data_IF_278373048542
#
_entry.id   IF_278373048542
#
_cell.length_a   1.000
_cell.length_b   1.000
_cell.length_c   1.000
_cell.angle_alpha   90.00
_cell.angle_beta   90.00
_cell.angle_gamma   90.00
#
_symmetry.space_group_name_H-M   'P 1'
#
loop_
_entity.id
_entity.type
_entity.pdbx_description
1 polymer ?
#
# COMPACT_ATOMS: atom_id res chain seq x y z
N UNK A 1 70.90 5.04 -90.61
CA UNK A 1 69.01 3.75 -89.76
C UNK A 1 69.44 4.52 -89.05
N UNK A 2 68.57 5.40 -88.68
CA UNK A 2 68.46 6.30 -87.27
C UNK A 2 67.33 4.98 -86.42
N UNK A 3 67.24 4.25 -85.59
CA UNK A 3 66.41 3.75 -84.32
C UNK A 3 65.30 4.96 -83.62
N UNK A 4 64.12 4.68 -83.65
CA UNK A 4 63.44 5.08 -82.90
C UNK A 4 63.15 4.34 -81.77
N UNK A 5 63.58 5.45 -80.85
CA UNK A 5 63.19 5.00 -79.09
C UNK A 5 61.72 6.01 -78.81
N UNK A 6 60.87 4.41 -78.68
CA UNK A 6 59.50 4.67 -77.84
C UNK A 6 59.91 5.30 -76.65
N UNK A 7 58.54 6.86 -76.68
CA UNK A 7 58.83 7.36 -75.56
C UNK A 7 57.39 7.08 -74.64
N UNK A 8 57.45 5.81 -74.15
CA UNK A 8 55.85 6.19 -73.28
C UNK A 8 55.90 7.01 -72.25
N UNK A 9 54.72 7.56 -72.34
CA UNK A 9 54.73 9.17 -71.24
C UNK A 9 53.34 8.11 -70.28
N UNK A 10 54.23 8.36 -68.92
CA UNK A 10 53.18 7.92 -67.83
C UNK A 10 52.50 8.43 -67.64
N UNK A 11 51.41 8.57 -67.47
CA UNK A 11 50.42 9.76 -67.11
C UNK A 11 50.16 9.17 -65.80
N UNK A 12 49.69 10.57 -65.11
CA UNK A 12 50.14 10.50 -63.27
C UNK A 12 48.49 9.51 -63.01
N UNK A 13 49.11 8.97 -62.22
CA UNK A 13 47.79 7.95 -61.19
C UNK A 13 46.59 9.16 -60.79
N UNK A 14 45.71 9.27 -60.77
CA UNK A 14 44.65 10.24 -60.26
C UNK A 14 44.16 9.34 -59.29
N UNK A 15 44.67 9.85 -58.24
CA UNK A 15 44.40 9.43 -56.86
C UNK A 15 42.46 9.43 -56.69
N UNK A 16 41.77 8.29 -56.91
CA UNK A 16 40.35 8.85 -56.61
C UNK A 16 40.30 7.86 -55.64
N UNK A 17 40.58 8.81 -54.02
CA UNK A 17 40.18 8.68 -52.66
C UNK A 17 39.43 9.92 -51.92
N UNK A 18 37.81 9.03 -52.85
CA UNK A 18 36.77 9.75 -52.34
C UNK A 18 36.67 10.18 -50.78
N UNK A 19 36.52 11.25 -50.33
CA UNK A 19 36.51 11.85 -48.94
C UNK A 19 35.67 11.19 -48.62
N UNK A 20 36.02 10.96 -47.16
CA UNK A 20 35.28 9.70 -46.37
C UNK A 20 34.66 10.96 -45.62
N UNK A 21 33.09 11.51 -45.95
CA UNK A 21 32.23 12.19 -45.00
C UNK A 21 32.43 11.69 -43.61
N UNK A 22 33.36 11.62 -42.49
CA UNK A 22 33.19 11.07 -41.67
C UNK A 22 31.69 12.14 -40.77
N UNK A 23 30.59 11.25 -40.67
CA UNK A 23 29.51 12.05 -39.98
C UNK A 23 29.50 11.71 -39.10
N UNK A 24 29.67 13.54 -38.58
CA UNK A 24 29.68 13.73 -37.80
C UNK A 24 28.88 13.68 -36.46
N UNK A 25 29.16 12.82 -36.14
CA UNK A 25 28.22 12.43 -35.17
C UNK A 25 27.56 13.35 -33.65
N UNK A 26 26.17 14.18 -34.18
CA UNK A 26 26.01 14.79 -33.43
C UNK A 26 25.50 14.72 -31.95
N UNK A 27 26.62 15.36 -30.96
CA UNK A 27 26.84 15.03 -29.83
C UNK A 27 24.88 15.57 -29.33
N UNK A 28 24.44 14.57 -28.57
CA UNK A 28 22.97 14.76 -28.07
C UNK A 28 23.45 16.56 -27.20
N UNK A 29 22.81 17.31 -27.16
CA UNK A 29 23.04 18.67 -26.28
C UNK A 29 22.60 17.33 -25.34
N UNK A 30 23.51 18.12 -23.72
CA UNK A 30 22.90 17.23 -22.64
C UNK A 30 21.53 18.18 -21.83
N UNK A 31 20.51 17.09 -21.75
CA UNK A 31 19.41 18.21 -20.99
C UNK A 31 19.34 18.46 -19.88
N UNK A 32 18.90 19.96 -20.16
CA UNK A 32 19.16 20.68 -19.22
C UNK A 32 18.81 20.44 -17.71
N UNK A 33 19.64 20.55 -16.58
CA UNK A 33 20.02 20.50 -15.28
C UNK A 33 18.58 20.38 -14.33
N UNK A 34 17.48 21.63 -14.39
CA UNK A 34 16.27 21.47 -14.19
C UNK A 34 15.20 20.76 -14.59
N UNK A 35 15.03 20.14 -15.41
CA UNK A 35 14.76 18.90 -16.32
C UNK A 35 14.96 17.04 -15.23
N UNK A 36 16.26 17.48 -15.23
CA UNK A 36 16.77 16.14 -14.05
C UNK A 36 15.99 16.31 -13.24
N UNK A 37 16.33 17.96 -12.64
CA UNK A 37 15.69 17.37 -10.95
C UNK A 37 14.14 17.54 -10.69
N UNK A 38 13.46 18.25 -11.61
CA UNK A 38 12.12 17.88 -12.29
C UNK A 38 11.39 15.96 -11.85
N UNK A 39 12.21 15.38 -12.69
CA UNK A 39 11.84 14.07 -12.53
C UNK A 39 12.73 13.60 -11.75
N UNK A 40 13.58 13.97 -10.83
CA UNK A 40 14.17 13.35 -9.39
C UNK A 40 12.80 13.52 -8.62
N UNK A 41 12.33 14.74 -8.44
CA UNK A 41 11.11 15.34 -7.26
C UNK A 41 10.33 14.79 -7.70
N UNK A 42 9.26 14.56 -8.97
CA UNK A 42 8.23 13.28 -9.13
C UNK A 42 8.25 12.09 -9.29
N UNK A 43 9.52 11.61 -9.26
CA UNK A 43 9.75 9.96 -8.84
C UNK A 43 9.70 9.88 -7.32
N UNK A 44 10.50 11.13 -6.87
CA UNK A 44 10.49 11.02 -4.86
C UNK A 44 8.72 11.15 -4.85
N UNK A 45 8.10 11.85 -4.97
CA UNK A 45 6.49 12.23 -5.18
C UNK A 45 6.20 10.33 -5.00
N UNK A 46 6.46 9.73 -6.08
CA UNK A 46 5.73 8.62 -6.59
C UNK A 46 6.13 7.76 -5.38
N UNK A 47 7.35 7.62 -5.36
CA UNK A 47 7.85 6.69 -4.67
C UNK A 47 7.45 6.91 -3.13
N UNK A 48 8.10 7.99 -2.32
CA UNK A 48 6.95 8.05 -1.28
C UNK A 48 5.36 8.35 -0.98
N UNK A 49 4.47 8.84 -1.56
CA UNK A 49 3.09 8.35 -1.85
C UNK A 49 2.79 6.83 -1.99
N UNK A 50 3.34 6.52 -3.03
CA UNK A 50 3.60 4.62 -3.31
C UNK A 50 3.78 3.82 -2.10
N UNK A 51 4.58 4.19 -1.54
CA UNK A 51 5.05 3.34 -0.42
C UNK A 51 4.01 3.44 1.04
N UNK A 52 3.49 5.09 1.21
CA UNK A 52 2.68 4.96 2.10
C UNK A 52 1.46 4.67 2.00
N UNK A 53 0.77 4.59 0.33
CA UNK A 53 -0.45 3.74 0.50
C UNK A 53 -0.09 2.27 0.52
N UNK A 54 0.84 1.87 0.21
CA UNK A 54 1.53 0.44 0.26
C UNK A 54 1.35 -0.22 1.82
N UNK A 55 1.73 0.73 2.63
CA UNK A 55 2.01 0.51 3.81
C UNK A 55 0.54 0.26 4.54
N UNK A 56 0.01 1.35 3.95
CA UNK A 56 -1.66 1.82 4.43
C UNK A 56 -2.60 0.37 4.49
N UNK A 57 -2.11 -0.45 3.12
CA UNK A 57 -2.66 -1.29 3.20
C UNK A 57 -1.81 -2.92 3.96
N UNK A 58 -0.88 -2.90 4.08
CA UNK A 58 0.21 -4.11 4.41
C UNK A 58 -0.01 -4.13 5.44
N UNK A 59 -0.02 -3.24 6.52
CA UNK A 59 0.04 -3.17 8.28
C UNK A 59 -1.76 -3.81 8.61
N UNK A 60 -2.62 -3.37 8.20
CA UNK A 60 -3.79 -3.74 8.64
C UNK A 60 -3.93 -5.90 7.96
N UNK A 61 -3.26 -6.08 7.05
CA UNK A 61 -3.12 -7.61 6.29
C UNK A 61 -2.22 -8.15 6.96
N UNK A 62 -1.02 -7.44 7.32
CA UNK A 62 -0.12 -8.04 8.32
C UNK A 62 -0.71 -8.63 9.84
N UNK A 63 -1.32 -7.36 10.60
CA UNK A 63 -2.15 -7.94 11.83
C UNK A 63 -2.90 -9.42 11.76
N UNK A 64 -4.10 -9.02 10.49
CA UNK A 64 -4.56 -10.12 10.39
C UNK A 64 -4.53 -11.68 10.14
N UNK A 65 -3.23 -11.82 9.26
CA UNK A 65 -2.29 -12.66 9.13
C UNK A 65 -1.51 -13.64 10.57
N UNK A 66 -1.63 -12.87 11.03
CA UNK A 66 -1.14 -13.06 12.81
C UNK A 66 -2.36 -13.15 13.91
N UNK A 67 -3.62 -13.04 13.33
CA UNK A 67 -4.75 -12.98 14.29
C UNK A 67 -5.09 -12.12 14.98
N UNK A 68 -4.08 -10.97 14.77
CA UNK A 68 -4.56 -9.88 15.30
C UNK A 68 -5.46 -8.82 14.95
N UNK A 69 -5.72 -7.99 15.32
CA UNK A 69 -6.61 -6.37 15.35
C UNK A 69 -6.23 -5.32 15.58
N UNK A 70 -6.16 -4.52 15.38
CA UNK A 70 -6.34 -3.35 15.76
C UNK A 70 -7.59 -2.41 15.52
N UNK A 71 -7.44 -1.86 17.03
CA UNK A 71 -8.71 -1.09 17.00
C UNK A 71 -8.81 0.56 17.59
N UNK A 72 -8.90 1.24 17.31
CA UNK A 72 -8.81 2.69 17.67
C UNK A 72 -9.70 3.30 18.78
N UNK A 73 -9.35 3.70 19.94
CA UNK A 73 -9.99 3.87 21.23
C UNK A 73 -10.94 5.24 20.97
N UNK A 74 -12.15 5.09 21.10
CA UNK A 74 -12.87 6.25 21.16
C UNK A 74 -13.56 6.92 22.49
N UNK A 75 -13.31 6.60 23.92
CA UNK A 75 -13.52 6.70 24.92
C UNK A 75 -12.54 6.65 26.01
N UNK A 76 -12.47 7.60 27.27
CA UNK A 76 -11.76 7.62 27.86
C UNK A 76 -11.70 6.57 29.30
N UNK A 77 -12.44 5.84 29.21
CA UNK A 77 -13.40 4.74 30.07
C UNK A 77 -11.95 4.15 30.71
N UNK A 78 -10.87 3.80 30.16
CA UNK A 78 -9.52 3.39 30.40
C UNK A 78 -8.21 4.00 30.67
N UNK A 79 -8.95 5.34 31.27
CA UNK A 79 -7.84 5.86 31.69
C UNK A 79 -7.24 5.83 32.81
N UNK A 80 -6.02 6.17 33.46
CA UNK A 80 -5.17 6.87 32.17
C UNK A 80 -3.86 5.61 31.24
N UNK A 81 -4.38 4.50 31.55
CA UNK A 81 -3.69 3.31 31.05
C UNK A 81 -3.55 3.44 29.24
N UNK A 82 -4.62 3.67 28.78
CA UNK A 82 -4.97 4.62 27.46
C UNK A 82 -6.27 5.15 27.61
N UNK A 83 -5.66 5.99 26.36
CA UNK A 83 -7.27 7.12 25.54
C UNK A 83 -7.45 7.40 24.70
N UNK A 84 -8.59 7.75 24.72
CA UNK A 84 -8.92 8.21 22.80
C UNK A 84 -8.52 8.76 22.09
N UNK A 85 -8.00 8.71 20.80
CA UNK A 85 -7.22 7.97 19.98
C UNK A 85 -6.14 7.51 19.86
N UNK A 86 -6.09 6.81 21.19
CA UNK A 86 -4.89 5.26 21.25
C UNK A 86 -5.15 4.43 20.01
N UNK A 87 -4.42 3.38 19.31
CA UNK A 87 -4.64 2.16 18.89
C UNK A 87 -4.02 1.08 19.91
N UNK A 88 -4.97 -0.01 19.67
CA UNK A 88 -5.06 -0.78 20.93
C UNK A 88 -4.93 -1.90 19.82
N UNK A 89 -3.93 -2.95 20.40
CA UNK A 89 -3.40 -4.34 19.41
C UNK A 89 -4.62 -5.43 20.03
N UNK A 90 -5.24 -6.40 20.36
CA UNK A 90 -6.06 -7.44 20.01
C UNK A 90 -5.18 -8.37 19.40
N UNK A 91 -5.47 -9.92 20.63
CA UNK A 91 -5.24 -10.96 20.10
C UNK A 91 -6.10 -11.31 20.04
N UNK A 92 -6.77 -12.28 18.88
CA UNK A 92 -7.85 -13.16 18.74
C UNK A 92 -8.15 -14.19 20.08
N UNK A 93 -8.66 -14.86 21.13
CA UNK A 93 -9.12 -15.87 22.11
C UNK A 93 -9.35 -16.87 21.06
N UNK A 94 -8.94 -18.17 21.54
CA UNK A 94 -9.12 -20.01 20.99
C UNK A 94 -9.77 -20.38 22.14
N UNK A 95 -9.46 -20.38 23.22
CA UNK A 95 -10.52 -20.77 24.16
C UNK A 95 -10.61 -20.07 25.64
N UNK A 96 -11.01 -20.56 26.55
CA UNK A 96 -11.58 -20.38 27.76
C UNK A 96 -10.54 -20.08 28.44
N UNK A 97 -9.64 -20.97 28.56
CA UNK A 97 -8.63 -21.15 29.34
C UNK A 97 -7.35 -19.70 29.13
N UNK A 98 -7.73 -19.43 27.77
CA UNK A 98 -7.09 -17.71 27.28
C UNK A 98 -7.39 -16.61 28.25
N UNK A 99 -7.94 -16.85 28.68
CA UNK A 99 -8.89 -15.31 30.17
C UNK A 99 -8.70 -15.66 31.37
N UNK A 100 -7.92 -14.37 31.78
CA UNK A 100 -7.28 -14.15 33.14
C UNK A 100 -7.61 -12.95 33.40
N UNK A 101 -8.50 -12.91 34.94
CA UNK A 101 -8.64 -12.08 35.58
C UNK A 101 -7.25 -11.08 36.01
N UNK A 102 -7.36 -9.63 35.55
CA UNK A 102 -6.41 -8.63 35.43
C UNK A 102 -6.44 -8.14 33.79
N UNK A 103 -6.35 -9.06 32.76
CA UNK A 103 -6.77 -8.99 30.72
C UNK A 103 -7.16 -7.75 30.93
N UNK A 104 -7.37 -6.75 30.11
CA UNK A 104 -8.10 -6.00 28.99
C UNK A 104 -8.98 -6.85 27.94
N UNK A 105 -9.74 -6.47 27.72
CA UNK A 105 -10.62 -6.87 26.62
C UNK A 105 -11.57 -6.19 25.83
N UNK A 106 -11.36 -6.90 24.46
CA UNK A 106 -12.42 -6.01 23.99
C UNK A 106 -13.62 -6.72 23.79
N UNK A 107 -14.76 -6.40 23.96
CA UNK A 107 -16.03 -7.34 23.88
C UNK A 107 -17.35 -6.28 23.08
N UNK A 108 -18.86 -7.05 23.10
CA UNK A 108 -19.78 -6.46 22.83
C UNK A 108 -20.85 -6.45 23.66
N UNK A 109 -20.53 -5.68 24.59
CA UNK A 109 -21.90 -5.74 25.91
C UNK A 109 -23.36 -6.46 25.83
N UNK A 110 -23.99 -6.90 26.45
CA UNK A 110 -25.30 -7.31 26.45
C UNK A 110 -26.04 -6.28 25.85
N UNK A 111 -26.82 -6.65 25.14
CA UNK A 111 -28.13 -5.25 24.28
C UNK A 111 -27.32 -4.00 23.87
N UNK A 112 -25.63 -3.98 23.50
CA UNK A 112 -25.15 -3.06 22.37
C UNK A 112 -24.35 -3.89 21.67
N UNK A 113 -24.33 -2.84 20.38
CA UNK A 113 -23.52 -3.19 18.88
C UNK A 113 -21.78 -2.43 19.01
N UNK A 114 -22.27 -1.44 20.06
CA UNK A 114 -21.01 -1.02 20.49
C UNK A 114 -20.28 -2.04 20.80
N UNK A 115 -18.65 -1.79 20.39
CA UNK A 115 -17.50 -2.33 21.15
C UNK A 115 -17.05 -1.43 22.42
N UNK A 116 -16.63 -2.50 23.59
CA UNK A 116 -16.11 -1.90 24.61
C UNK A 116 -14.87 -2.71 25.19
N UNK A 117 -13.84 -1.79 25.51
CA UNK A 117 -12.61 -2.30 26.21
C UNK A 117 -12.26 -2.08 27.59
N UNK A 118 -12.56 -2.90 28.42
CA UNK A 118 -12.68 -3.07 29.78
C UNK A 118 -11.34 -4.04 30.22
N UNK A 119 -11.33 -3.97 31.39
CA UNK A 119 -10.65 -5.13 32.40
C UNK A 119 -11.46 -6.35 32.69
N UNK A 120 -10.93 -7.34 32.70
CA UNK A 120 -11.11 -8.48 33.56
C UNK A 120 -11.61 -8.58 34.70
N UNK A 121 -12.17 -8.22 35.82
CA UNK A 121 -12.58 -8.18 37.25
C UNK A 121 -12.77 -9.99 37.88
N UNK A 122 -13.64 -10.54 37.04
CA UNK A 122 -14.18 -11.25 37.52
C UNK A 122 -14.60 -12.90 36.41
N UNK A 123 -13.99 -13.80 36.58
CA UNK A 123 -14.59 -14.94 35.66
C UNK A 123 -15.63 -15.68 36.52
N UNK A 124 -16.91 -16.11 35.85
CA UNK A 124 -18.01 -16.53 36.48
C UNK A 124 -18.44 -17.62 35.52
N UNK A 125 -19.14 -18.96 36.13
CA UNK A 125 -19.80 -19.76 35.50
C UNK A 125 -21.26 -20.04 35.67
N UNK A 126 -22.00 -19.48 35.11
CA UNK A 126 -23.32 -19.12 34.92
C UNK A 126 -24.13 -20.32 33.96
N UNK A 127 -25.36 -21.24 34.90
CA UNK A 127 -25.98 -22.20 34.21
C UNK A 127 -26.37 -21.64 32.59
N UNK A 128 -26.72 -22.26 31.77
CA UNK A 128 -26.96 -21.82 30.03
C UNK A 128 -28.60 -22.39 30.51
N UNK A 129 -29.61 -21.23 30.12
CA UNK A 129 -30.96 -21.02 30.62
C UNK A 129 -31.23 -21.12 29.11
N UNK A 130 -32.73 -21.94 29.08
CA UNK A 130 -33.47 -21.93 27.70
C UNK A 130 -34.63 -21.07 28.45
N UNK A 131 -36.13 -21.32 27.15
CA UNK A 131 -37.07 -20.83 27.89
C UNK A 131 -37.69 -22.13 27.37
N UNK A 132 -38.29 -22.38 28.57
CA UNK A 132 -39.06 -23.83 28.72
C UNK A 132 -40.70 -23.24 27.47
N UNK A 133 -40.98 -24.16 26.78
CA UNK A 133 -41.75 -23.75 26.00
C UNK A 133 -43.32 -23.73 26.29
N UNK A 134 -43.51 -24.61 27.90
CA UNK A 134 -44.76 -25.10 28.19
C UNK A 134 -44.92 -24.15 29.54
N UNK A 135 -44.56 -23.33 30.50
CA UNK A 135 -44.38 -22.58 31.38
C UNK A 135 -43.90 -21.41 30.97
N UNK A 136 -43.15 -20.90 29.95
CA UNK A 136 -42.88 -19.37 29.92
C UNK A 136 -41.34 -19.23 30.27
N UNK A 137 -40.93 -20.41 31.88
CA UNK A 137 -39.88 -19.65 32.66
C UNK A 137 -38.32 -20.22 32.13
N UNK A 138 -37.40 -19.82 32.85
CA UNK A 138 -35.97 -19.97 32.13
C UNK A 138 -35.51 -20.57 33.24
N UNK A 139 -35.34 -22.34 32.34
CA UNK A 139 -34.85 -23.44 32.67
C UNK A 139 -33.48 -23.83 32.42
N UNK A 140 -32.31 -24.39 33.78
CA UNK A 140 -30.97 -24.47 32.96
C UNK A 140 -31.23 -25.76 31.81
N UNK A 141 -30.22 -25.95 30.84
CA UNK A 141 -30.35 -27.10 29.39
C UNK A 141 -29.08 -27.85 30.92
N UNK A 142 -29.85 -28.93 30.37
CA UNK A 142 -28.89 -30.28 30.97
C UNK A 142 -28.03 -30.86 29.64
N UNK A 143 -27.42 -31.83 29.85
CA UNK A 143 -26.49 -32.46 28.83
C UNK A 143 -27.43 -33.75 28.95
N UNK A 144 -27.06 -34.78 28.63
CA UNK A 144 -27.43 -35.62 28.07
C UNK A 144 -27.18 -36.99 29.37
N UNK A 145 -26.70 -36.96 30.50
CA UNK A 145 -26.28 -37.49 32.18
C UNK A 145 -27.59 -36.55 32.85
N UNK A 146 -28.08 -35.67 32.45
CA UNK A 146 -29.00 -34.61 33.20
C UNK A 146 -28.14 -33.30 34.02
N UNK A 147 -27.10 -32.99 33.86
CA UNK A 147 -26.37 -32.16 34.68
C UNK A 147 -26.19 -30.72 33.80
N UNK A 148 -26.86 -30.03 34.75
CA UNK A 148 -26.86 -28.38 33.89
C UNK A 148 -25.66 -27.65 33.44
N UNK A 149 -25.71 -27.46 31.85
CA UNK A 149 -24.80 -27.01 31.68
C UNK A 149 -24.67 -26.14 31.70
N UNK A 150 -23.37 -25.16 32.19
CA UNK A 150 -22.71 -24.06 32.36
C UNK A 150 -22.18 -23.11 30.91
N UNK A 151 -22.31 -21.77 30.85
CA UNK A 151 -21.31 -21.19 29.91
C UNK A 151 -20.62 -20.30 31.19
N UNK A 152 -19.54 -19.26 29.85
CA UNK A 152 -18.37 -19.13 30.55
C UNK A 152 -18.72 -17.54 30.90
N UNK A 153 -18.56 -16.63 31.34
CA UNK A 153 -18.99 -15.03 31.75
C UNK A 153 -17.99 -14.37 32.51
N UNK A 154 -17.86 -13.11 31.63
CA UNK A 154 -16.62 -12.34 32.18
C UNK A 154 -17.15 -11.17 33.04
N UNK A 155 -17.16 -10.94 33.89
CA UNK A 155 -17.50 -9.27 34.71
C UNK A 155 -16.34 -8.46 34.02
N UNK A 156 -16.05 -7.40 34.10
CA UNK A 156 -15.84 -6.33 33.10
C UNK A 156 -15.50 -4.87 34.32
N UNK A 157 -14.46 -3.97 34.22
CA UNK A 157 -15.00 -3.06 34.67
C UNK A 157 -13.55 -2.12 34.08
N UNK A 158 -14.07 -0.78 33.39
CA UNK A 158 -13.38 -0.06 32.97
C UNK A 158 -12.66 0.55 33.92
N UNK A 159 -10.95 1.06 33.82
CA UNK A 159 -10.26 1.20 34.98
C UNK A 159 -10.39 2.74 35.36
N UNK A 160 -10.90 3.89 34.42
CA UNK A 160 -11.68 4.67 35.23
C UNK A 160 -12.83 4.99 36.04
N UNK A 161 -13.87 3.60 35.65
CA UNK A 161 -14.84 3.52 36.20
C UNK A 161 -14.62 3.49 37.38
N UNK A 162 -16.31 3.78 38.22
CA UNK A 162 -15.93 3.75 39.60
C UNK A 162 -16.65 1.79 40.15
N UNK A 163 -17.48 1.63 39.23
CA UNK A 163 -18.40 0.24 39.51
C UNK A 163 -18.11 -0.72 38.23
N UNK A 164 -18.14 -1.91 38.39
CA UNK A 164 -17.75 -2.90 37.51
C UNK A 164 -19.63 -2.54 36.56
N UNK A 165 -19.36 -3.67 35.24
CA UNK A 165 -20.24 -3.45 34.48
C UNK A 165 -21.34 -4.41 34.89
N UNK A 166 -22.38 -4.10 34.41
CA UNK A 166 -23.41 -4.26 35.23
C UNK A 166 -24.08 -5.59 35.06
N UNK A 167 -23.54 -5.79 33.65
CA UNK A 167 -24.15 -7.33 33.18
C UNK A 167 -22.62 -7.98 32.89
N UNK A 168 -22.72 -9.37 33.28
CA UNK A 168 -21.12 -10.36 32.83
C UNK A 168 -21.93 -10.32 31.48
N UNK A 169 -20.44 -10.55 30.59
CA UNK A 169 -20.30 -10.88 28.83
C UNK A 169 -20.09 -12.72 28.75
N UNK A 170 -20.71 -12.73 27.80
CA UNK A 170 -20.54 -14.59 27.54
C UNK A 170 -19.17 -14.30 26.85
N UNK A 171 -18.53 -15.45 26.97
CA UNK A 171 -16.98 -15.39 26.38
C UNK A 171 -16.79 -15.34 24.85
N UNK A 172 -18.46 -15.77 24.05
CA UNK A 172 -18.77 -15.87 22.86
C UNK A 172 -18.59 -14.21 22.28
N UNK A 173 -18.53 -13.35 23.05
CA UNK A 173 -18.60 -11.72 22.64
C UNK A 173 -17.64 -11.09 23.16
N UNK A 174 -16.21 -11.89 23.11
CA UNK A 174 -15.08 -11.28 23.28
C UNK A 174 -14.70 -11.25 22.11
N UNK A 175 -14.50 -9.89 21.43
CA UNK A 175 -13.64 -9.88 20.47
C UNK A 175 -12.11 -10.81 20.31
N UNK A 176 -11.32 -10.02 21.75
CA UNK A 176 -10.21 -10.26 22.09
C UNK A 176 -9.40 -9.53 22.93
N UNK A 177 -8.17 -10.21 23.42
CA UNK A 177 -7.62 -9.30 24.30
C UNK A 177 -6.28 -8.78 23.93
N UNK A 178 -6.08 -7.54 24.62
CA UNK A 178 -5.46 -6.70 24.36
C UNK A 178 -3.61 -7.08 24.44
N UNK A 179 -3.06 -6.82 23.61
CA UNK A 179 -1.74 -6.91 23.31
C UNK A 179 -0.71 -5.90 23.60
N UNK A 180 -1.33 -5.15 22.60
CA UNK A 180 -0.51 -4.11 22.67
C UNK A 180 -0.82 -2.26 22.96
N UNK A 181 -0.77 -1.72 23.36
CA UNK A 181 -1.31 -0.17 23.09
C UNK A 181 0.08 0.69 22.16
N UNK A 182 -0.93 1.67 21.36
CA UNK A 182 0.16 2.14 20.92
C UNK A 182 -0.77 3.92 20.81
N UNK A 183 -0.26 4.67 21.59
CA UNK A 183 -0.41 6.19 22.13
C UNK A 183 -0.52 7.39 20.92
N UNK A 184 -1.80 7.61 20.69
CA UNK A 184 -1.85 8.60 19.70
C UNK A 184 -2.19 8.35 17.83
N UNK A 185 -1.12 6.64 18.13
CA UNK A 185 -1.54 6.24 15.97
C UNK A 185 -2.85 5.94 15.99
N UNK A 186 -4.18 6.56 17.05
CA UNK A 186 -5.31 6.06 16.40
C UNK A 186 -5.79 7.09 14.94
N UNK A 187 -5.20 8.52 15.55
CA UNK A 187 -6.04 9.14 14.06
C UNK A 187 -4.97 9.12 12.99
N UNK A 188 -3.59 8.76 13.15
CA UNK A 188 -3.11 8.55 11.83
C UNK A 188 -3.58 6.88 10.94
N UNK A 189 -4.37 5.94 11.94
CA UNK A 189 -4.44 5.09 11.41
C UNK A 189 -6.06 5.53 10.56
N UNK A 190 -6.85 5.86 11.41
CA UNK A 190 -7.99 6.68 11.09
C UNK A 190 -8.14 7.31 10.05
N UNK A 191 -7.21 8.05 9.60
CA UNK A 191 -6.89 9.20 8.13
C UNK A 191 -6.34 8.16 7.50
N UNK A 192 -5.13 7.30 7.62
CA UNK A 192 -4.74 6.62 6.48
C UNK A 192 -5.74 5.72 6.09
N UNK A 193 -6.57 5.37 6.57
CA UNK A 193 -7.95 4.30 6.58
C UNK A 193 -9.19 4.53 5.77
N UNK A 194 -9.59 6.40 6.14
CA UNK A 194 -10.21 7.21 5.56
C UNK A 194 -9.93 7.28 3.67
N UNK A 195 -11.40 7.67 3.09
CA UNK A 195 -11.14 7.88 1.84
C UNK A 195 -10.14 8.90 1.26
N UNK A 196 -10.34 10.20 2.17
CA UNK A 196 -9.86 11.11 1.71
C UNK A 196 -8.00 11.40 1.91
N UNK A 197 -7.67 10.38 3.21
CA UNK A 197 -6.22 9.75 3.42
C UNK A 197 -5.39 9.03 1.88
N UNK A 198 -6.71 8.31 1.78
CA UNK A 198 -6.25 7.31 0.20
C UNK A 198 -6.09 8.29 -0.94
N UNK A 199 -6.95 9.44 -0.79
CA UNK A 199 -6.63 10.05 -1.98
C UNK A 199 -5.90 11.00 -2.68
N UNK A 200 -5.66 11.63 -0.99
CA UNK A 200 -4.34 12.42 -0.89
C UNK A 200 -2.66 10.91 -1.02
N UNK A 201 -2.60 9.95 -0.89
CA UNK A 201 -1.63 9.40 -0.98
C UNK A 201 -1.77 8.77 -2.64
N UNK A 202 -2.46 9.01 -2.95
CA UNK A 202 -3.02 8.41 -4.78
C UNK A 202 -2.35 8.96 -6.10
N UNK A 203 -3.41 10.23 -5.52
CA UNK A 203 -3.78 11.23 -6.39
C UNK A 203 -2.74 11.99 -7.09
N UNK A 204 -1.34 12.75 -6.20
CA UNK A 204 -0.12 13.04 -6.54
C UNK A 204 1.03 12.04 -6.77
N UNK A 205 0.84 10.39 -6.71
CA UNK A 205 1.86 9.91 -7.78
C UNK A 205 0.91 9.81 -9.27
N UNK A 206 -0.19 9.66 -9.78
CA UNK A 206 -0.77 9.69 -10.55
C UNK A 206 -0.92 10.72 -11.47
N UNK A 207 -0.46 11.81 -10.95
CA UNK A 207 -0.71 13.12 -11.49
C UNK A 207 0.87 13.65 -11.59
N UNK A 208 1.87 12.96 -11.09
CA UNK A 208 3.30 13.03 -10.89
C UNK A 208 4.17 12.21 -12.15
N UNK A 209 3.00 10.54 -12.55
CA UNK A 209 3.31 9.89 -13.50
C UNK A 209 2.85 10.38 -15.02
N UNK A 210 1.66 11.10 -14.91
CA UNK A 210 0.96 12.04 -15.83
C UNK A 210 2.29 12.87 -16.71
N UNK A 211 2.48 13.36 -15.80
CA UNK A 211 3.28 14.70 -15.85
C UNK A 211 4.66 14.38 -16.53
N UNK A 212 5.26 13.33 -15.90
CA UNK A 212 6.48 12.47 -16.58
C UNK A 212 6.18 12.16 -18.07
N UNK A 213 4.51 11.21 -18.05
CA UNK A 213 4.93 10.63 -19.10
C UNK A 213 4.52 11.77 -20.79
N UNK A 214 3.94 12.79 -19.99
CA UNK A 214 3.56 14.06 -21.03
C UNK A 214 5.08 14.59 -21.59
N UNK A 215 5.89 15.03 -20.99
CA UNK A 215 7.54 15.46 -20.45
C UNK A 215 8.13 14.42 -21.52
N UNK A 216 7.84 13.25 -21.27
CA UNK A 216 8.73 11.84 -22.30
C UNK A 216 7.89 11.92 -23.71
N UNK A 217 6.66 12.00 -24.38
CA UNK A 217 6.06 12.59 -25.25
C UNK A 217 6.63 13.40 -25.96
N UNK A 218 6.63 14.57 -25.28
CA UNK A 218 7.26 16.06 -25.70
C UNK A 218 8.39 16.14 -26.00
N UNK A 219 9.29 15.15 -25.59
CA UNK A 219 10.66 14.86 -26.01
C UNK A 219 10.93 13.84 -26.98
N UNK A 220 10.18 12.37 -27.20
CA UNK A 220 9.89 11.99 -28.47
C UNK A 220 9.48 12.95 -29.70
N UNK A 221 8.10 13.53 -29.23
CA UNK A 221 7.53 14.40 -30.45
C UNK A 221 8.70 15.74 -31.11
N UNK A 222 9.68 15.96 -30.07
CA UNK A 222 11.14 16.89 -30.72
C UNK A 222 12.10 16.32 -31.55
N UNK A 223 12.30 14.89 -30.86
CA UNK A 223 13.03 14.42 -32.33
C UNK A 223 12.79 14.04 -32.84
N UNK A 224 11.71 13.49 -33.13
CA UNK A 224 11.20 13.61 -34.58
C UNK A 224 10.98 14.80 -35.54
N UNK A 225 10.95 15.61 -35.06
CA UNK A 225 10.70 16.40 -35.59
C UNK A 225 12.44 17.26 -36.15
N UNK A 226 13.24 16.77 -35.21
CA UNK A 226 14.45 17.08 -35.77
C UNK A 226 15.53 15.68 -36.38
N UNK A 227 14.51 14.91 -36.71
CA UNK A 227 15.31 13.91 -37.80
C UNK A 227 15.14 14.57 -38.95
N UNK A 228 15.98 14.54 -39.97
CA UNK A 228 16.24 15.49 -41.03
C UNK A 228 15.68 14.15 -42.19
N UNK A 229 14.18 14.23 -42.94
CA UNK A 229 13.84 12.75 -43.83
C UNK A 229 15.37 12.95 -44.25
N UNK A 230 15.81 11.56 -44.26
CA UNK A 230 16.91 11.22 -45.62
C UNK A 230 16.58 11.54 -46.71
N UNK A 231 16.91 12.46 -47.27
CA UNK A 231 16.70 12.44 -48.83
C UNK A 231 17.25 11.20 -49.55
N UNK A 232 16.08 10.23 -49.94
CA UNK A 232 16.96 9.41 -50.70
C UNK A 232 17.25 9.37 -52.17
N UNK A 233 18.43 10.59 -52.06
CA UNK A 233 19.52 10.41 -53.29
C UNK A 233 19.80 9.43 -53.96
N UNK A 234 19.38 8.23 -53.52
CA UNK A 234 19.50 7.43 -54.42
C UNK A 234 18.58 6.75 -55.53
N UNK A 235 17.42 7.62 -55.81
CA UNK A 235 16.17 7.27 -57.12
C UNK A 235 16.79 8.50 -57.67
N UNK A 236 17.27 9.94 -57.60
CA UNK A 236 17.98 10.58 -58.92
C UNK A 236 19.29 9.81 -59.35
N UNK A 237 20.17 9.11 -58.79
CA UNK A 237 21.40 8.95 -59.19
C UNK A 237 20.90 7.49 -59.92
N UNK A 238 19.82 6.56 -59.95
CA UNK A 238 19.13 6.18 -61.09
C UNK A 238 19.01 6.27 -62.28
N UNK A 239 18.30 7.34 -61.79
CA UNK A 239 17.32 8.32 -63.28
C UNK A 239 18.80 9.08 -63.62
N UNK A 240 19.78 9.51 -63.42
CA UNK A 240 21.09 10.15 -64.00
C UNK A 240 21.83 8.89 -64.78
N UNK A 241 21.48 7.87 -64.79
CA UNK A 241 22.22 6.83 -65.31
C UNK A 241 21.52 6.32 -66.01
N UNK A 242 20.17 6.39 -66.42
CA UNK A 242 19.41 5.87 -67.53
C UNK A 242 19.22 6.53 -68.32
N UNK A 243 19.68 7.75 -68.11
CA UNK A 243 19.73 9.07 -69.46
C UNK A 243 20.65 8.86 -70.14
N UNK A 244 22.15 8.72 -69.97
CA UNK A 244 23.23 8.64 -70.20
C UNK A 244 23.69 7.17 -71.35
N UNK A 245 22.58 6.00 -71.25
CA UNK A 245 22.95 5.21 -72.32
C UNK A 245 21.85 5.47 -73.41
#
# INVERSE_FOLDING_TARGET
>A
MPSWSDGRRDAPAVDRRAPRVIGRRRSRAPKPTWRRLVGVALWTVVVVCGAAYATSLAVPLWFQAHQQRILIVTSGSMAPKFDAGDAVVLRAISDESDLKVGQIISFWPMGSDELVTHRIVALRKLPDLRQDEATGNMVPKRDANGEPLTKSYVVTKGDANQDADANATPIGRIRGVQLAVHKGWGGVLQWAGSPQGRAVMLVPPLLALATLELLAMGDARRERRERPVARTDSADRRVDELLLD
#
